data_IF_942374017197
#
_entry.id   IF_942374017197
#
_cell.length_a   1.000
_cell.length_b   1.000
_cell.length_c   1.000
_cell.angle_alpha   90.00
_cell.angle_beta   90.00
_cell.angle_gamma   90.00
#
_symmetry.space_group_name_H-M   'P 1'
#
loop_
_entity.id
_entity.type
_entity.pdbx_description
1 polymer ?
#
# COMPACT_ATOMS: atom_id res chain seq x y z
N UNK A 1 16.45 24.38 -18.11
CA UNK A 1 16.23 22.85 -18.42
C UNK A 1 15.63 22.27 -17.78
N UNK A 2 14.34 22.12 -17.83
CA UNK A 2 13.53 21.18 -16.77
C UNK A 2 13.32 19.96 -16.55
N UNK A 3 13.93 18.92 -15.91
CA UNK A 3 13.78 17.61 -15.69
C UNK A 3 12.56 17.28 -15.81
N UNK A 4 11.60 16.31 -17.67
CA UNK A 4 10.71 16.20 -17.92
C UNK A 4 10.13 14.87 -16.65
N UNK A 5 10.51 14.21 -15.72
CA UNK A 5 9.81 13.33 -15.08
C UNK A 5 9.09 14.01 -13.75
N UNK A 6 8.87 15.06 -13.40
CA UNK A 6 7.69 15.65 -12.52
C UNK A 6 6.28 16.15 -12.63
N UNK A 7 5.66 15.69 -13.88
CA UNK A 7 4.43 15.73 -14.14
C UNK A 7 3.80 14.60 -14.36
N UNK A 8 3.04 13.79 -13.20
CA UNK A 8 1.90 12.81 -13.47
C UNK A 8 1.72 11.60 -13.70
N UNK A 9 2.98 10.67 -13.72
CA UNK A 9 3.24 9.30 -14.09
C UNK A 9 3.49 8.59 -12.88
N UNK A 10 2.48 7.47 -12.49
CA UNK A 10 3.18 5.98 -11.81
C UNK A 10 4.14 5.62 -12.22
N UNK A 11 5.47 5.73 -11.36
CA UNK A 11 6.39 4.61 -11.46
C UNK A 11 6.36 3.48 -10.96
N UNK A 12 6.03 2.09 -11.80
CA UNK A 12 6.58 1.24 -11.49
C UNK A 12 8.18 0.33 -11.43
N UNK A 13 8.84 0.32 -10.76
CA UNK A 13 10.00 -0.44 -10.80
C UNK A 13 10.68 -0.48 -11.74
N UNK A 14 10.80 -0.34 -13.01
CA UNK A 14 11.47 -1.00 -14.24
C UNK A 14 12.72 -1.04 -13.56
N UNK A 15 13.48 -2.41 -14.61
CA UNK A 15 14.86 -2.46 -13.85
C UNK A 15 16.25 -2.20 -14.38
N UNK A 16 15.83 -0.61 -15.33
CA UNK A 16 16.91 0.30 -15.78
C UNK A 16 17.48 1.40 -15.16
N UNK A 17 17.26 0.69 -13.43
CA UNK A 17 18.19 2.44 -13.00
C UNK A 17 19.94 2.04 -12.81
N UNK A 18 20.37 2.23 -13.75
CA UNK A 18 21.72 2.81 -13.99
C UNK A 18 22.88 3.55 -13.66
N UNK A 19 22.83 4.05 -12.45
CA UNK A 19 23.42 4.88 -11.61
C UNK A 19 23.10 6.11 -11.53
N UNK A 20 23.24 6.72 -10.13
CA UNK A 20 23.69 8.13 -9.87
C UNK A 20 22.87 9.45 -9.69
N UNK A 21 21.30 9.41 -9.74
CA UNK A 21 19.96 10.21 -9.74
C UNK A 21 19.93 10.45 -8.18
N UNK A 22 19.76 9.19 -7.23
CA UNK A 22 19.30 9.06 -5.83
C UNK A 22 20.38 9.97 -4.48
N UNK A 23 21.56 9.81 -4.83
CA UNK A 23 22.51 10.31 -4.51
C UNK A 23 22.36 11.67 -3.93
N UNK A 24 21.98 12.52 -4.34
CA UNK A 24 22.05 13.59 -4.31
C UNK A 24 20.85 14.77 -3.80
N UNK A 25 19.78 13.97 -3.49
CA UNK A 25 18.23 14.62 -3.59
C UNK A 25 17.29 13.91 -2.17
N UNK A 26 18.29 12.98 -1.28
CA UNK A 26 17.28 12.40 0.01
C UNK A 26 16.63 12.94 0.58
N UNK A 27 16.54 14.56 0.12
CA UNK A 27 15.42 15.15 1.22
C UNK A 27 13.86 15.46 0.20
N UNK A 28 14.06 14.75 -1.09
CA UNK A 28 13.08 15.44 -1.84
C UNK A 28 12.29 14.07 -2.35
N UNK A 29 13.05 12.45 -2.37
CA UNK A 29 12.30 11.19 -2.72
C UNK A 29 11.91 11.36 -0.99
N UNK A 30 10.70 11.59 -1.23
CA UNK A 30 9.54 11.17 0.27
C UNK A 30 8.48 10.64 -0.68
N UNK A 31 8.80 8.82 -1.01
CA UNK A 31 7.79 8.33 -1.67
C UNK A 31 6.61 8.71 -0.51
N UNK A 32 6.39 9.35 0.40
CA UNK A 32 5.08 9.85 0.99
C UNK A 32 4.18 11.23 0.80
N UNK A 33 4.63 11.34 -0.89
CA UNK A 33 3.93 12.43 -1.39
C UNK A 33 2.38 11.95 -1.71
N UNK A 34 1.14 12.60 -0.87
CA UNK A 34 -0.27 11.51 -1.38
C UNK A 34 -0.28 10.44 -1.06
N UNK A 35 -0.43 9.98 0.29
CA UNK A 35 -1.48 8.94 0.55
C UNK A 35 -2.62 9.27 0.64
N UNK A 36 -3.57 9.68 -0.57
CA UNK A 36 -4.73 9.33 -0.78
C UNK A 36 -5.70 7.96 -1.18
N UNK A 37 -5.26 6.93 -0.35
CA UNK A 37 -5.64 5.56 -0.19
C UNK A 37 -6.76 5.22 0.82
N UNK A 38 -7.77 4.16 -0.04
CA UNK A 38 -8.80 4.16 0.84
C UNK A 38 -8.16 3.23 2.07
N UNK A 39 -6.95 2.53 1.80
CA UNK A 39 -6.76 1.61 3.20
C UNK A 39 -6.53 2.24 4.22
N UNK A 40 -5.62 3.98 3.87
CA UNK A 40 -4.97 4.66 5.28
C UNK A 40 -6.31 5.10 6.43
N UNK A 41 -7.58 5.08 5.75
CA UNK A 41 -8.80 5.05 7.16
C UNK A 41 -8.99 3.95 8.07
N UNK A 42 -8.25 2.71 7.50
CA UNK A 42 -8.15 1.76 7.66
C UNK A 42 -7.16 1.69 9.44
N UNK A 43 -5.89 2.48 9.19
CA UNK A 43 -5.23 3.09 10.60
C UNK A 43 -4.00 2.09 10.57
N UNK A 44 -3.82 1.23 8.65
CA UNK A 44 -2.80 0.87 8.68
C UNK A 44 -1.32 1.40 8.89
N UNK A 45 -0.22 0.93 9.39
CA UNK A 45 0.86 1.59 9.46
C UNK A 45 1.60 2.12 7.60
N UNK A 46 2.56 3.00 7.68
CA UNK A 46 2.82 3.66 6.70
C UNK A 46 3.50 2.98 5.64
N UNK A 47 4.33 1.84 6.71
CA UNK A 47 5.04 1.04 5.37
C UNK A 47 4.35 0.61 4.75
N UNK A 48 3.03 -0.43 5.17
CA UNK A 48 1.90 -1.23 4.59
C UNK A 48 1.53 -0.55 3.27
N UNK A 49 0.98 1.06 3.52
CA UNK A 49 0.75 1.92 3.08
C UNK A 49 1.31 1.78 1.56
N UNK A 50 2.77 2.33 2.04
CA UNK A 50 3.63 2.70 0.56
C UNK A 50 4.31 1.41 -0.34
N UNK A 51 3.70 -0.12 0.77
CA UNK A 51 3.72 -1.00 -0.38
C UNK A 51 2.57 -1.95 -0.68
N UNK A 52 1.30 -1.10 -0.31
CA UNK A 52 -0.03 -1.52 -1.58
C UNK A 52 0.14 -0.86 -2.55
N UNK A 53 0.48 0.88 -2.35
CA UNK A 53 0.60 1.96 -3.39
C UNK A 53 1.66 1.16 -4.50
N UNK A 54 2.71 0.73 -4.41
CA UNK A 54 3.79 0.28 -5.00
C UNK A 54 3.56 -1.26 -5.83
N UNK A 55 2.39 -1.63 -5.44
CA UNK A 55 1.60 -2.92 -5.92
C UNK A 55 0.40 -2.55 -6.84
N UNK A 56 0.06 -1.47 -6.56
CA UNK A 56 -1.25 -0.65 -7.08
C UNK A 56 -1.74 -1.10 -6.76
N UNK A 57 -2.44 -0.98 -5.46
CA UNK A 57 -3.88 -1.38 -4.46
C UNK A 57 -3.90 0.21 -3.98
N UNK A 58 -5.17 0.51 -4.35
CA UNK A 58 -5.59 1.82 -4.28
C UNK A 58 -6.88 1.82 -2.48
N UNK A 59 -8.00 0.90 -3.37
CA UNK A 59 -9.23 1.01 -2.57
C UNK A 59 -9.38 -0.44 -1.90
N UNK A 60 -9.72 -0.78 -0.46
CA UNK A 60 -9.95 -1.49 -0.33
C UNK A 60 -11.89 -2.07 -1.06
N UNK A 61 -11.82 -3.52 -0.52
CA UNK A 61 -12.57 -4.30 -0.90
C UNK A 61 -14.01 -4.68 0.13
N UNK A 62 -15.25 -4.05 0.04
CA UNK A 62 -16.30 -4.62 1.30
C UNK A 62 -15.77 -5.72 2.50
N UNK A 63 -15.19 -6.51 1.75
CA UNK A 63 -15.17 -7.46 3.08
C UNK A 63 -13.30 -7.16 3.46
N UNK A 64 -12.63 -6.29 3.26
CA UNK A 64 -11.10 -6.20 3.67
C UNK A 64 -11.65 -5.34 4.40
N UNK A 65 -12.44 -3.70 4.14
CA UNK A 65 -12.58 -3.02 5.03
C UNK A 65 -13.05 -3.63 6.61
N UNK A 66 -14.21 -4.66 6.00
CA UNK A 66 -14.95 -5.27 7.36
C UNK A 66 -13.84 -5.90 8.16
N UNK A 67 -12.98 -6.94 7.49
CA UNK A 67 -11.60 -7.66 7.83
C UNK A 67 -11.14 -6.88 8.69
N UNK A 68 -10.63 -6.16 8.47
CA UNK A 68 -9.20 -5.55 8.82
C UNK A 68 -9.24 -5.21 10.66
N UNK A 69 -10.47 -4.46 10.89
CA UNK A 69 -10.58 -4.30 12.07
C UNK A 69 -11.19 -5.63 13.24
N UNK A 70 -12.14 -6.23 12.37
CA UNK A 70 -11.92 -7.29 13.31
C UNK A 70 -10.98 -8.37 13.30
N UNK A 71 -9.80 -8.65 12.50
CA UNK A 71 -8.63 -9.38 12.86
C UNK A 71 -7.76 -8.61 13.81
N UNK A 72 -7.74 -6.99 13.71
CA UNK A 72 -6.98 -6.81 14.36
C UNK A 72 -7.75 -6.71 16.00
N UNK A 73 -8.58 -6.99 16.38
CA UNK A 73 -9.34 -6.59 17.73
C UNK A 73 -8.80 -7.90 18.43
N UNK A 74 -8.21 -8.88 17.86
CA UNK A 74 -7.85 -10.67 18.41
C UNK A 74 -8.58 -11.26 18.54
N UNK A 75 -9.78 -11.12 17.81
CA UNK A 75 -11.11 -12.00 17.91
C UNK A 75 -10.67 -13.05 16.61
N UNK A 76 -11.35 -14.60 17.03
CA UNK A 76 -11.51 -15.63 16.19
C UNK A 76 -12.37 -14.64 14.97
N UNK A 77 -12.33 -14.77 13.39
CA UNK A 77 -13.18 -14.30 12.66
C UNK A 77 -13.19 -15.12 10.90
N UNK A 78 -15.04 -15.37 10.79
CA UNK A 78 -14.96 -16.11 9.92
C UNK A 78 -15.55 -14.73 8.35
N UNK A 79 -14.75 -15.14 7.30
CA UNK A 79 -15.00 -14.42 6.10
C UNK A 79 -15.42 -15.48 5.18
N UNK A 80 -16.62 -14.93 4.79
CA UNK A 80 -17.65 -15.39 4.09
C UNK A 80 -17.95 -14.59 2.94
N UNK A 81 -17.09 -14.95 1.51
CA UNK A 81 -17.43 -14.52 0.81
C UNK A 81 -17.16 -15.22 -0.74
N UNK A 82 -17.38 -14.78 -1.81
CA UNK A 82 -17.15 -15.72 -2.72
C UNK A 82 -15.80 -15.81 -3.43
N UNK A 83 -15.38 -16.32 -4.68
CA UNK A 83 -13.99 -16.40 -4.98
C UNK A 83 -13.64 -14.68 -5.58
N UNK A 84 -12.43 -14.22 -5.91
CA UNK A 84 -11.96 -12.95 -6.46
C UNK A 84 -12.75 -11.84 -5.68
N UNK A 85 -13.38 -11.99 -4.45
CA UNK A 85 -13.13 -10.94 -3.66
C UNK A 85 -12.43 -10.05 -2.90
N UNK A 86 -11.31 -10.80 -2.96
CA UNK A 86 -10.20 -9.98 -2.34
C UNK A 86 -9.80 -10.69 -0.99
N UNK A 87 -10.84 -12.09 -0.76
CA UNK A 87 -10.70 -12.66 1.09
C UNK A 87 -8.82 -12.72 1.17
N UNK A 88 -7.97 -13.18 0.49
CA UNK A 88 -6.53 -13.34 0.50
C UNK A 88 -5.99 -12.33 1.21
N UNK A 89 -6.28 -11.01 0.81
CA UNK A 89 -6.03 -9.31 0.90
C UNK A 89 -6.30 -9.48 2.56
N UNK A 90 -7.84 -9.49 2.24
CA UNK A 90 -8.37 -9.42 4.02
C UNK A 90 -7.71 -9.93 5.19
N UNK A 91 -7.60 -11.05 5.23
CA UNK A 91 -6.69 -11.83 6.70
C UNK A 91 -5.42 -11.36 6.18
N UNK A 92 -4.35 -11.44 5.38
CA UNK A 92 -3.12 -11.49 5.25
C UNK A 92 -2.89 -9.65 5.36
N UNK A 93 -3.65 -8.66 5.23
CA UNK A 93 -3.12 -7.04 5.66
C UNK A 93 -2.88 -7.16 7.09
N UNK A 94 -3.82 -7.67 8.18
CA UNK A 94 -3.51 -7.38 9.22
C UNK A 94 -2.60 -8.18 10.07
N UNK A 95 -2.51 -9.24 9.47
CA UNK A 95 -1.05 -10.68 9.99
C UNK A 95 0.24 -9.51 9.77
N UNK A 96 0.50 -9.28 8.17
CA UNK A 96 1.77 -8.42 8.13
C UNK A 96 1.84 -7.37 8.78
N UNK A 97 0.49 -6.05 9.38
CA UNK A 97 1.19 -5.19 10.38
C UNK A 97 1.00 -5.81 11.43
N UNK A 98 0.32 -7.08 12.43
CA UNK A 98 0.88 -7.93 13.75
C UNK A 98 2.39 -7.89 13.60
N UNK A 99 3.25 -8.71 12.46
CA UNK A 99 4.42 -9.39 12.51
C UNK A 99 5.54 -8.32 12.56
N UNK A 100 5.02 -6.56 12.21
CA UNK A 100 6.01 -5.47 11.94
C UNK A 100 5.89 -4.92 13.33
#
# INVERSE_FOLDING_TARGET
MLCPACVGESFAPSSDCELDICKNHSSLCNPTAGITNGFAKLGMNEGLLQALQLVGFTDPTEIQERAFPAVMSGTDVLLASHTGSGKTLAYLLPLIQLLK
#
